data_IF_272831561193
#
_entry.id   IF_272831561193
#
_cell.length_a   1.000
_cell.length_b   1.000
_cell.length_c   1.000
_cell.angle_alpha   90.00
_cell.angle_beta   90.00
_cell.angle_gamma   90.00
#
_symmetry.space_group_name_H-M   'P 1'
#
loop_
_entity.id
_entity.type
_entity.pdbx_description
1 polymer ?
#
# COMPACT_ATOMS: atom_id res chain seq x y z
N UNK A 1 13.89 0.38 10.27
CA UNK A 1 12.33 1.42 10.80
C UNK A 1 11.22 0.11 10.13
N UNK A 2 10.40 0.75 11.24
CA UNK A 2 8.93 -0.27 10.79
C UNK A 2 7.91 0.92 9.98
N UNK A 3 7.65 -0.05 8.68
CA UNK A 3 6.53 0.54 8.04
C UNK A 3 5.44 -0.38 8.20
N UNK A 4 4.10 0.69 7.75
CA UNK A 4 2.71 -0.54 7.62
C UNK A 4 3.16 -0.52 6.22
N UNK A 5 3.00 -2.01 5.53
CA UNK A 5 2.99 -1.86 3.98
C UNK A 5 1.93 -1.83 3.13
N UNK A 6 1.76 -1.66 2.42
CA UNK A 6 0.57 -1.15 1.19
C UNK A 6 1.11 -1.86 0.20
N UNK A 7 1.03 -3.11 -0.62
CA UNK A 7 1.85 -3.65 -1.72
C UNK A 7 0.72 -3.39 -2.82
N UNK A 8 -0.47 -2.97 -2.69
CA UNK A 8 -1.64 -2.76 -3.87
C UNK A 8 -2.30 -4.03 -4.21
N UNK A 9 -2.91 -3.43 -5.59
CA UNK A 9 -3.47 -4.46 -6.63
C UNK A 9 -2.20 -5.00 -7.58
N UNK A 10 -1.52 -3.77 -8.13
CA UNK A 10 -0.78 -4.50 -9.03
C UNK A 10 0.66 -5.27 -8.78
N UNK A 11 1.29 -5.12 -7.68
CA UNK A 11 2.57 -5.79 -7.17
C UNK A 11 2.04 -7.17 -6.83
N UNK A 12 0.84 -6.98 -6.39
CA UNK A 12 0.31 -8.83 -6.27
C UNK A 12 -0.10 -9.46 -7.33
N UNK A 13 -0.59 -9.01 -8.44
CA UNK A 13 -1.45 -9.83 -9.45
C UNK A 13 -0.47 -9.50 -10.43
N UNK A 14 0.02 -8.54 -11.36
CA UNK A 14 0.32 -7.62 -12.06
C UNK A 14 1.68 -8.18 -12.72
N UNK A 15 2.40 -7.69 -11.77
CA UNK A 15 4.07 -7.08 -11.31
C UNK A 15 4.44 -7.89 -10.26
N UNK A 16 4.23 -9.35 -9.86
CA UNK A 16 4.46 -9.87 -8.49
C UNK A 16 6.05 -9.75 -8.09
N UNK A 17 6.85 -9.41 -8.75
CA UNK A 17 8.23 -9.90 -9.24
C UNK A 17 8.31 -8.41 -8.16
N UNK A 18 7.72 -7.17 -7.81
CA UNK A 18 7.48 -5.59 -7.12
C UNK A 18 7.53 -6.71 -5.61
N UNK A 19 7.22 -7.33 -5.17
CA UNK A 19 6.20 -7.59 -4.04
C UNK A 19 7.83 -8.60 -3.36
N UNK A 20 7.92 -10.01 -4.44
CA UNK A 20 8.75 -10.28 -3.81
C UNK A 20 10.24 -9.30 -3.42
N UNK A 21 10.32 -8.92 -4.64
CA UNK A 21 12.28 -7.70 -4.56
C UNK A 21 11.83 -7.38 -3.06
N UNK A 22 10.86 -6.39 -2.70
CA UNK A 22 10.48 -5.83 -1.60
C UNK A 22 11.25 -6.86 -0.18
N UNK A 23 10.48 -8.61 -0.35
CA UNK A 23 10.51 -9.28 0.61
C UNK A 23 12.19 -9.18 0.25
N UNK A 24 13.11 -9.19 -0.54
CA UNK A 24 14.02 -9.59 -0.63
C UNK A 24 15.03 -8.04 0.10
N UNK A 25 14.52 -6.87 -0.58
CA UNK A 25 15.29 -5.88 -0.57
C UNK A 25 14.87 -4.95 0.93
N UNK A 26 14.01 -5.35 2.09
CA UNK A 26 13.55 -4.97 3.01
C UNK A 26 14.64 -5.15 4.11
N UNK A 27 14.91 -5.94 4.78
CA UNK A 27 15.93 -6.77 5.18
C UNK A 27 17.58 -5.93 5.06
N UNK A 28 17.96 -5.79 3.81
CA UNK A 28 19.26 -5.35 3.41
C UNK A 28 19.18 -3.83 3.63
N UNK A 29 18.11 -2.84 3.97
CA UNK A 29 17.75 -1.34 4.42
C UNK A 29 17.37 -1.84 5.91
N UNK A 30 17.11 -2.60 6.62
CA UNK A 30 16.58 -2.30 8.10
C UNK A 30 15.51 -2.44 8.18
N UNK A 31 14.51 -2.26 7.32
CA UNK A 31 13.36 -2.04 7.29
C UNK A 31 12.31 -3.63 7.58
N UNK A 32 11.32 -3.33 8.76
CA UNK A 32 10.39 -4.51 8.98
C UNK A 32 8.99 -4.11 7.93
N UNK A 33 8.71 -4.78 7.10
CA UNK A 33 7.21 -4.24 6.70
C UNK A 33 6.27 -4.99 7.00
N UNK A 34 5.16 -4.40 7.59
CA UNK A 34 4.04 -4.95 7.83
C UNK A 34 3.34 -5.06 7.45
N UNK A 35 2.62 -6.23 6.23
CA UNK A 35 1.71 -5.94 5.23
C UNK A 35 0.19 -6.08 5.81
N UNK A 36 -0.11 -4.94 4.85
CA UNK A 36 -1.50 -4.38 5.05
C UNK A 36 -2.98 -5.77 3.90
N UNK A 37 -2.50 -7.13 4.30
CA UNK A 37 -3.23 -8.27 3.64
C UNK A 37 -4.88 -7.42 3.13
N UNK A 38 -4.92 -6.82 4.14
CA UNK A 38 -6.87 -6.28 3.97
C UNK A 38 -7.69 -5.05 3.23
N UNK A 39 -6.37 -4.63 2.83
CA UNK A 39 -6.37 -3.06 1.90
C UNK A 39 -7.05 -3.44 0.79
N UNK A 40 -7.94 -2.61 0.53
CA UNK A 40 -8.38 -2.56 -0.97
C UNK A 40 -7.66 -1.75 -1.92
N UNK A 41 -7.91 -1.66 -2.94
CA UNK A 41 -7.40 -1.22 -4.05
C UNK A 41 -7.27 0.17 -4.04
N UNK A 42 -6.58 1.06 -4.43
CA UNK A 42 -6.80 2.43 -4.56
C UNK A 42 -7.72 3.40 -5.31
N UNK A 43 -7.98 2.91 -6.56
CA UNK A 43 -9.37 2.99 -7.00
C UNK A 43 -9.02 4.27 -8.29
N UNK A 44 -7.95 4.11 -8.59
CA UNK A 44 -7.11 5.64 -9.50
C UNK A 44 -7.53 4.70 -10.43
N UNK A 45 -7.60 5.30 -11.50
CA UNK A 45 -7.92 5.34 -13.14
C UNK A 45 -9.36 4.94 -13.68
N UNK A 46 -10.22 4.23 -12.64
CA UNK A 46 -11.56 4.02 -12.51
C UNK A 46 -11.81 4.58 -11.99
N UNK A 47 -12.07 3.90 -10.55
CA UNK A 47 -13.33 4.60 -10.01
C UNK A 47 -12.78 6.34 -9.48
N UNK A 48 -11.93 6.92 -9.63
CA UNK A 48 -11.52 8.28 -9.11
C UNK A 48 -12.45 9.04 -10.59
N UNK A 49 -12.47 8.74 -12.14
CA UNK A 49 -12.86 8.99 -12.64
C UNK A 49 -14.47 9.40 -12.58
N UNK A 50 -15.08 8.68 -11.75
CA UNK A 50 -16.06 8.77 -11.77
C UNK A 50 -17.00 8.46 -10.45
N UNK A 51 -16.28 8.79 -9.30
CA UNK A 51 -16.48 9.18 -7.45
C UNK A 51 -15.55 9.59 -7.10
N UNK A 52 -14.55 10.34 -6.88
CA UNK A 52 -13.78 10.96 -5.84
C UNK A 52 -13.96 10.56 -4.73
N UNK A 53 -15.34 10.60 -3.96
CA UNK A 53 -15.71 10.53 -2.56
C UNK A 53 -15.22 9.29 -2.38
N UNK A 54 -16.01 8.63 -3.30
CA UNK A 54 -15.63 6.91 -2.75
C UNK A 54 -13.83 6.64 -2.54
N UNK A 55 -13.32 7.05 -3.52
CA UNK A 55 -12.11 6.91 -3.61
C UNK A 55 -11.48 7.59 -2.33
N UNK A 56 -11.42 8.53 -2.13
CA UNK A 56 -11.02 8.75 -0.99
C UNK A 56 -11.55 8.58 0.27
N UNK A 57 -12.87 7.92 0.79
CA UNK A 57 -13.01 7.54 1.42
C UNK A 57 -12.77 5.57 1.38
N UNK A 58 -12.02 4.88 0.33
CA UNK A 58 -11.24 3.84 -0.18
C UNK A 58 -9.98 3.87 0.61
N UNK A 59 -9.40 4.78 0.23
CA UNK A 59 -7.92 5.60 0.13
C UNK A 59 -8.01 5.83 2.11
N UNK A 60 -9.05 6.53 2.59
CA UNK A 60 -9.16 6.77 4.43
C UNK A 60 -8.91 5.92 5.18
N UNK A 61 -10.01 4.47 4.27
CA UNK A 61 -9.77 2.91 4.80
C UNK A 61 -8.34 2.17 5.70
N UNK A 62 -7.83 2.50 3.89
CA UNK A 62 -6.29 2.31 4.43
C UNK A 62 -5.70 2.82 5.29
N UNK A 63 -5.69 3.87 4.82
CA UNK A 63 -4.50 4.65 6.14
C UNK A 63 -4.97 4.28 7.76
N UNK A 64 -6.32 4.43 8.41
CA UNK A 64 -7.54 3.82 9.29
C UNK A 64 -5.90 2.46 9.08
N UNK A 65 -5.91 1.38 8.08
CA UNK A 65 -5.19 0.45 8.38
C UNK A 65 -3.86 0.57 9.09
N UNK A 66 -3.38 1.76 8.24
CA UNK A 66 -1.67 1.98 8.72
C UNK A 66 -1.94 2.13 10.13
N UNK A 67 -2.24 3.18 10.38
CA UNK A 67 -2.78 3.49 11.63
C UNK A 67 -2.82 2.69 12.72
N UNK A 68 -3.03 1.56 12.52
CA UNK A 68 -3.36 1.01 14.07
C UNK A 68 -2.06 -0.24 13.69
N UNK A 69 -1.30 0.03 13.00
CA UNK A 69 -0.02 -0.59 13.04
C UNK A 69 1.17 -0.40 13.90
N UNK A 70 1.43 -0.82 15.24
CA UNK A 70 1.85 -0.50 16.14
C UNK A 70 3.24 0.33 16.21
N UNK A 71 3.82 1.00 16.20
CA UNK A 71 5.59 1.17 16.52
C UNK A 71 5.66 1.60 14.33
N UNK A 72 4.99 1.68 13.94
CA UNK A 72 5.52 1.82 12.29
C UNK A 72 5.40 3.36 11.97
N UNK A 73 6.51 4.13 11.40
CA UNK A 73 7.00 5.01 11.27
C UNK A 73 6.33 6.12 9.65
N UNK A 74 5.51 5.32 9.55
CA UNK A 74 4.40 5.32 8.52
C UNK A 74 3.75 4.32 7.66
N UNK A 75 3.37 4.94 6.38
CA UNK A 75 2.57 3.63 5.51
C UNK A 75 3.69 3.49 4.22
N UNK A 76 3.89 2.67 3.97
CA UNK A 76 4.87 2.78 2.71
C UNK A 76 4.18 1.31 1.01
N UNK A 77 4.23 2.12 -0.36
CA UNK A 77 3.69 1.53 -1.24
C UNK A 77 5.38 1.20 -2.46
N UNK A 78 4.92 0.11 -2.72
CA UNK A 78 5.56 0.36 -4.32
C UNK A 78 5.23 0.49 -5.93
N UNK A 79 4.32 1.29 -5.63
CA UNK A 79 3.70 1.74 -7.25
C UNK A 79 3.03 3.02 -7.18
N UNK A 80 3.60 3.67 -8.03
CA UNK A 80 3.41 5.39 -8.68
C UNK A 80 1.91 5.88 -8.34
N UNK A 81 1.41 4.47 -8.79
CA UNK A 81 -0.18 5.00 -9.27
C UNK A 81 -0.84 4.67 -7.40
N UNK A 82 -0.45 3.80 -6.78
CA UNK A 82 -0.79 3.66 -5.51
C UNK A 82 -0.60 5.37 -4.76
N UNK A 83 0.55 6.20 -5.15
CA UNK A 83 1.20 7.01 -4.63
C UNK A 83 0.68 7.73 -4.70
N UNK A 84 -0.09 8.39 -6.06
CA UNK A 84 -0.82 9.67 -6.51
C UNK A 84 -2.17 9.44 -6.32
N UNK A 85 -2.44 8.46 -5.83
CA UNK A 85 -3.96 8.37 -5.73
C UNK A 85 -4.62 8.87 -3.86
#
# INVERSE_FOLDING_TARGET
MKLAYWPGCVSRGFTPELHGSMELVAPKLDLELVELDRANCCGAGVIAEHNQELVDTLNARTFAMAQRVEGAAGMMNVCSTCQGA
#
